data_IF_771500560313
#
_entry.id   IF_771500560313
#
_cell.length_a   1.000
_cell.length_b   1.000
_cell.length_c   1.000
_cell.angle_alpha   90.00
_cell.angle_beta   90.00
_cell.angle_gamma   90.00
#
_symmetry.space_group_name_H-M   'P 1'
#
loop_
_entity.id
_entity.type
_entity.pdbx_description
1 polymer ?
#
# COMPACT_ATOMS: atom_id res chain seq x y z
N UNK A 1 -18.60 -22.12 -4.51
CA UNK A 1 -18.23 -20.93 -4.65
C UNK A 1 -18.13 -20.93 -6.14
N UNK A 2 -18.74 -19.58 -7.36
CA UNK A 2 -18.29 -19.27 -8.49
C UNK A 2 -17.64 -18.54 -8.17
N UNK A 3 -16.19 -18.97 -9.45
CA UNK A 3 -15.11 -17.77 -9.46
C UNK A 3 -15.02 -17.98 -10.98
N UNK A 4 -15.01 -16.61 -11.27
CA UNK A 4 -14.88 -15.75 -12.74
C UNK A 4 -13.13 -15.98 -13.12
N UNK A 5 -12.97 -15.02 -11.69
CA UNK A 5 -11.05 -15.04 -11.94
C UNK A 5 -9.98 -14.82 -10.59
N UNK A 6 -9.11 -14.85 -10.80
CA UNK A 6 -8.28 -14.69 -9.68
C UNK A 6 -6.46 -14.20 -9.73
N UNK A 7 -6.51 -13.39 -9.44
CA UNK A 7 -5.27 -12.68 -9.75
C UNK A 7 -4.63 -11.97 -8.47
N UNK A 8 -3.08 -12.05 -8.38
CA UNK A 8 -2.17 -11.53 -7.73
C UNK A 8 -2.32 -10.15 -7.75
N UNK A 9 -2.26 -8.97 -6.32
CA UNK A 9 -2.69 -7.58 -6.69
C UNK A 9 -1.98 -7.06 -5.57
N UNK A 10 -1.89 -6.02 -5.16
CA UNK A 10 -0.93 -5.41 -3.95
C UNK A 10 0.51 -4.79 -4.03
N UNK A 11 1.32 -5.10 -2.98
CA UNK A 11 2.82 -4.23 -3.01
C UNK A 11 3.27 -5.83 -3.68
N UNK A 12 3.54 -6.80 -3.99
CA UNK A 12 3.80 -7.79 -4.93
C UNK A 12 3.71 -7.42 -5.97
N UNK A 13 2.83 -7.50 -6.84
CA UNK A 13 3.10 -7.14 -7.90
C UNK A 13 3.67 -5.42 -8.92
N UNK A 14 3.27 -4.88 -7.63
CA UNK A 14 4.14 -3.64 -8.38
C UNK A 14 5.69 -3.48 -7.93
N UNK A 15 5.80 -4.54 -7.31
CA UNK A 15 7.48 -4.71 -6.59
C UNK A 15 7.56 -3.84 -5.95
N UNK A 16 6.82 -2.99 -4.36
CA UNK A 16 7.13 -2.50 -3.34
C UNK A 16 7.54 -3.16 -2.18
N UNK A 17 6.83 -4.84 -1.99
CA UNK A 17 7.22 -5.44 -1.14
C UNK A 17 8.71 -5.47 -0.37
N UNK A 18 8.57 -5.32 0.86
CA UNK A 18 9.71 -5.02 1.65
C UNK A 18 10.29 -6.12 1.74
N UNK A 19 11.72 -6.89 1.68
CA UNK A 19 12.02 -8.22 2.82
C UNK A 19 11.62 -9.22 1.77
N UNK A 20 12.41 -10.65 2.14
CA UNK A 20 11.99 -12.11 1.84
C UNK A 20 10.65 -12.01 2.90
N UNK A 21 9.71 -13.07 2.26
CA UNK A 21 8.21 -13.02 2.88
C UNK A 21 8.82 -13.83 4.39
N UNK A 22 8.27 -12.73 5.18
CA UNK A 22 8.46 -12.75 6.61
C UNK A 22 6.68 -12.62 7.32
N UNK A 23 6.73 -12.60 8.34
CA UNK A 23 5.49 -12.91 9.11
C UNK A 23 4.50 -11.42 8.61
N UNK A 24 4.80 -10.61 8.39
CA UNK A 24 4.41 -9.12 7.69
C UNK A 24 4.30 -8.91 6.50
N UNK A 25 4.66 -9.95 5.71
CA UNK A 25 4.58 -9.73 4.01
C UNK A 25 3.51 -10.47 3.50
N UNK A 26 2.47 -9.75 3.20
CA UNK A 26 1.29 -9.88 3.01
C UNK A 26 1.28 -10.43 1.27
N UNK A 27 1.08 -11.32 0.80
CA UNK A 27 0.75 -11.56 -0.67
C UNK A 27 -1.06 -11.27 -0.36
N UNK A 28 -1.65 -10.09 -1.21
CA UNK A 28 -2.59 -9.83 -2.17
C UNK A 28 -3.45 -10.75 -3.11
N UNK A 29 -4.48 -11.50 -2.98
CA UNK A 29 -5.16 -12.20 -3.86
C UNK A 29 -6.65 -11.61 -4.23
N UNK A 30 -7.40 -10.94 -4.85
CA UNK A 30 -8.66 -10.73 -5.59
C UNK A 30 -8.96 -12.20 -6.23
N UNK A 31 -10.19 -12.44 -5.68
CA UNK A 31 -10.98 -13.52 -6.48
C UNK A 31 -11.98 -13.21 -6.92
N UNK A 32 -12.64 -12.71 -7.83
CA UNK A 32 -13.78 -12.30 -8.78
C UNK A 32 -14.88 -13.24 -8.69
N UNK A 33 -15.74 -12.96 -7.95
CA UNK A 33 -17.23 -13.81 -7.68
C UNK A 33 -17.94 -14.22 -8.98
N UNK A 34 -18.17 -15.05 -9.39
CA UNK A 34 -19.76 -14.76 -10.13
C UNK A 34 -21.12 -14.26 -9.67
N UNK A 35 -21.51 -13.21 -10.10
CA UNK A 35 -22.43 -12.25 -9.62
C UNK A 35 -23.97 -13.18 -9.64
N UNK A 36 -23.85 -13.95 -10.39
CA UNK A 36 -25.29 -14.39 -10.74
C UNK A 36 -25.36 -15.23 -9.54
N UNK A 37 -24.25 -15.99 -9.43
CA UNK A 37 -24.24 -17.47 -7.78
C UNK A 37 -24.54 -16.77 -7.18
N UNK A 38 -24.05 -15.90 -6.76
CA UNK A 38 -23.95 -14.86 -5.28
C UNK A 38 -24.82 -13.55 -5.27
N UNK A 39 -25.64 -13.81 -6.21
CA UNK A 39 -26.60 -12.50 -5.94
C UNK A 39 -26.98 -12.19 -4.36
N UNK A 40 -27.56 -13.11 -3.73
CA UNK A 40 -27.77 -13.07 -2.12
C UNK A 40 -26.63 -12.03 -1.60
N UNK A 41 -25.18 -12.78 -1.57
CA UNK A 41 -24.03 -11.78 -0.69
C UNK A 41 -24.03 -9.95 -1.69
N UNK A 42 -24.67 -10.00 -2.84
CA UNK A 42 -24.85 -8.35 -3.34
C UNK A 42 -25.79 -7.67 -2.86
N UNK A 43 -27.48 -8.25 -3.06
CA UNK A 43 -28.53 -7.94 -1.95
C UNK A 43 -28.85 -7.41 -0.45
N UNK A 44 -28.44 -8.70 -0.34
CA UNK A 44 -28.58 -8.25 1.61
C UNK A 44 -27.00 -7.67 2.33
N UNK A 45 -28.06 -7.10 3.05
CA UNK A 45 -27.49 -6.40 3.75
C UNK A 45 -25.70 -6.55 4.59
N UNK A 46 -26.17 -8.54 4.75
CA UNK A 46 -25.17 -8.88 5.87
C UNK A 46 -24.09 -9.69 4.25
N UNK A 47 -24.44 -9.33 3.38
CA UNK A 47 -23.55 -10.00 2.36
C UNK A 47 -22.41 -9.94 2.36
N UNK A 48 -21.77 -8.33 2.68
CA UNK A 48 -20.18 -8.73 2.55
C UNK A 48 -19.39 -9.82 3.69
N UNK A 49 -20.25 -9.74 4.82
CA UNK A 49 -19.55 -10.77 5.96
C UNK A 49 -19.65 -12.05 5.55
N UNK A 50 -21.17 -12.27 5.03
CA UNK A 50 -21.19 -13.29 3.85
C UNK A 50 -20.56 -14.31 3.40
N UNK A 51 -19.88 -13.41 2.59
CA UNK A 51 -19.32 -13.58 1.63
C UNK A 51 -17.49 -14.12 2.18
N UNK A 52 -17.09 -13.14 2.91
CA UNK A 52 -16.09 -13.08 3.65
C UNK A 52 -16.13 -14.63 4.21
N UNK A 53 -17.18 -14.59 5.44
CA UNK A 53 -17.04 -16.35 6.19
C UNK A 53 -17.48 -17.41 5.30
N UNK A 54 -18.11 -17.29 3.88
CA UNK A 54 -17.96 -18.14 3.14
C UNK A 54 -16.65 -18.54 2.55
N UNK A 55 -15.95 -18.04 2.07
CA UNK A 55 -14.53 -18.34 2.16
C UNK A 55 -13.46 -18.86 2.95
N UNK A 56 -13.62 -18.06 4.41
CA UNK A 56 -12.75 -18.90 5.39
C UNK A 56 -13.36 -20.12 5.68
N UNK A 57 -14.53 -20.23 6.35
CA UNK A 57 -15.01 -21.86 6.17
C UNK A 57 -14.75 -22.69 5.46
N UNK A 58 -14.47 -22.43 3.55
CA UNK A 58 -13.95 -23.38 2.43
C UNK A 58 -12.40 -23.55 2.90
N UNK A 59 -11.88 -22.80 3.19
CA UNK A 59 -10.30 -22.74 3.67
C UNK A 59 -10.34 -23.32 4.80
N UNK A 60 -10.32 -23.53 5.74
CA UNK A 60 -10.96 -23.95 6.90
C UNK A 60 -11.41 -25.59 6.48
N UNK A 61 -12.20 -26.07 5.97
CA UNK A 61 -12.70 -27.07 5.57
C UNK A 61 -11.33 -27.92 4.48
N UNK A 62 -10.86 -27.44 4.14
CA UNK A 62 -9.25 -27.88 3.12
C UNK A 62 -8.47 -28.32 3.79
N UNK A 63 -7.84 -29.46 3.82
CA UNK A 63 -7.15 -30.24 5.01
C UNK A 63 -5.66 -29.64 4.76
N UNK A 64 -5.28 -29.18 3.02
CA UNK A 64 -4.50 -28.59 3.02
C UNK A 64 -3.82 -27.14 3.93
N UNK A 65 -4.85 -26.83 4.31
CA UNK A 65 -4.72 -25.66 4.73
C UNK A 65 -4.94 -25.50 6.54
N UNK A 66 -5.00 -26.99 6.89
CA UNK A 66 -5.47 -27.42 8.44
C UNK A 66 -4.14 -26.95 9.11
N UNK A 67 -3.12 -26.43 9.01
CA UNK A 67 -2.20 -26.17 9.85
C UNK A 67 -1.75 -24.21 9.72
N UNK A 68 -3.23 -23.84 9.17
CA UNK A 68 -2.78 -22.35 9.28
C UNK A 68 -4.08 -21.60 10.14
N UNK A 69 -3.71 -20.51 10.29
CA UNK A 69 -4.17 -19.97 11.24
C UNK A 69 -5.39 -18.85 10.01
N UNK A 70 -6.52 -18.94 9.99
CA UNK A 70 -7.59 -18.48 8.64
C UNK A 70 -9.00 -17.62 9.99
N UNK A 71 -8.52 -16.14 9.52
CA UNK A 71 -9.18 -14.73 10.19
C UNK A 71 -9.43 -14.19 9.27
N UNK A 72 -11.08 -13.57 9.31
CA UNK A 72 -11.78 -12.03 8.31
C UNK A 72 -11.06 -11.32 9.07
N UNK A 73 -10.67 -10.04 8.38
CA UNK A 73 -10.13 -8.93 8.50
C UNK A 73 -10.45 -7.65 7.34
N UNK A 74 -11.56 -7.30 8.15
CA UNK A 74 -12.24 -6.11 7.55
C UNK A 74 -12.86 -6.57 5.75
N UNK A 75 -12.02 -6.44 4.65
CA UNK A 75 -12.23 -6.67 3.64
C UNK A 75 -11.75 -7.64 2.93
N UNK A 76 -10.79 -8.40 3.68
CA UNK A 76 -9.87 -10.06 3.33
C UNK A 76 -10.66 -11.22 4.25
N UNK A 77 -10.22 -12.03 3.73
CA UNK A 77 -9.57 -13.54 4.56
C UNK A 77 -8.18 -13.15 4.75
N UNK A 78 -7.69 -13.25 5.80
CA UNK A 78 -6.01 -13.95 5.96
C UNK A 78 -5.99 -15.30 6.42
N UNK A 79 -4.94 -15.98 5.19
CA UNK A 79 -4.75 -17.11 5.57
C UNK A 79 -3.20 -16.84 5.90
N UNK A 80 -2.70 -17.18 7.85
CA UNK A 80 -1.58 -16.69 8.33
C UNK A 80 0.05 -18.43 8.28
N UNK A 81 0.36 -18.12 7.60
CA UNK A 81 1.48 -19.20 7.44
C UNK A 81 2.48 -18.98 8.60
N UNK A 82 3.56 -19.83 9.07
CA UNK A 82 4.39 -19.44 9.78
C UNK A 82 5.55 -18.32 9.60
N UNK A 83 5.56 -18.09 8.35
CA UNK A 83 7.02 -17.36 8.14
C UNK A 83 5.63 -15.94 6.44
N UNK A 84 4.82 -16.01 6.20
CA UNK A 84 3.91 -15.21 5.76
C UNK A 84 2.23 -15.09 5.82
N UNK A 85 1.91 -14.25 4.93
CA UNK A 85 0.32 -13.93 5.57
C UNK A 85 0.12 -13.68 3.62
N UNK A 86 -1.24 -14.54 3.48
CA UNK A 86 -2.02 -14.88 2.08
C UNK A 86 -3.69 -13.71 2.37
N UNK A 87 -3.64 -12.79 1.76
CA UNK A 87 -4.88 -12.02 2.24
C UNK A 87 -5.70 -12.07 0.62
N UNK A 88 -7.02 -12.24 1.17
CA UNK A 88 -7.78 -13.23 -0.06
C UNK A 88 -9.27 -11.90 -0.09
N UNK A 89 -9.76 -11.20 -1.04
CA UNK A 89 -10.20 -10.07 -0.93
C UNK A 89 -11.11 -11.07 -1.70
N UNK A 90 -12.40 -11.19 -1.49
CA UNK A 90 -13.70 -11.72 -2.61
C UNK A 90 -14.05 -10.33 -3.28
N UNK A 91 -14.44 -10.04 -4.77
CA UNK A 91 -14.82 -9.20 -5.39
C UNK A 91 -15.69 -9.17 -6.30
N UNK A 92 -16.55 -8.62 -6.77
CA UNK A 92 -17.40 -8.42 -8.05
C UNK A 92 -17.16 -7.67 -8.81
N UNK A 93 -17.48 -7.36 -10.21
CA UNK A 93 -17.30 -5.98 -10.77
C UNK A 93 -18.19 -4.84 -10.55
N UNK A 94 -16.96 -4.16 -10.36
CA UNK A 94 -18.06 -2.70 -9.89
C UNK A 94 -19.52 -2.51 -10.84
N UNK A 95 -19.69 -3.00 -11.63
CA UNK A 95 -20.71 -2.52 -12.37
C UNK A 95 -22.13 -3.84 -12.25
N UNK A 96 -21.16 -4.73 -11.30
CA UNK A 96 -22.54 -5.78 -10.69
C UNK A 96 -23.28 -5.27 -9.69
N UNK A 97 -22.47 -4.90 -8.74
CA UNK A 97 -23.18 -4.14 -7.87
C UNK A 97 -23.81 -3.09 -7.15
N UNK A 98 -25.02 -2.71 -7.56
CA UNK A 98 -25.52 -1.35 -8.32
C UNK A 98 -25.27 -0.36 -6.83
N UNK A 99 -25.07 -0.80 -5.76
CA UNK A 99 -24.95 -0.27 -3.57
C UNK A 99 -23.87 0.19 -3.55
N UNK A 100 -22.77 -0.38 -4.46
CA UNK A 100 -21.12 -0.47 -3.96
C UNK A 100 -20.95 1.31 -3.72
N UNK A 101 -20.20 1.50 -2.44
CA UNK A 101 -19.79 2.87 -2.46
C UNK A 101 -19.14 3.58 -3.48
N UNK A 102 -18.93 4.35 -4.01
CA UNK A 102 -17.84 5.08 -4.81
C UNK A 102 -16.06 5.32 -3.91
N UNK A 103 -15.47 4.92 -4.77
CA UNK A 103 -14.40 4.72 -4.09
C UNK A 103 -13.24 6.37 -4.24
N UNK A 104 -14.39 7.15 -4.60
CA UNK A 104 -14.12 8.89 -4.75
C UNK A 104 -14.51 9.83 -3.56
N UNK A 105 -13.19 10.68 -3.10
CA UNK A 105 -13.91 11.77 -2.06
C UNK A 105 -13.91 13.09 -2.85
N UNK A 106 -15.77 12.79 -3.03
CA UNK A 106 -16.41 14.16 -4.05
C UNK A 106 -17.37 13.60 -5.08
N UNK A 107 -17.62 14.77 -5.45
CA UNK A 107 -18.77 14.84 -7.00
C UNK A 107 -17.63 15.28 -8.38
N UNK A 108 -17.47 13.79 -8.92
CA UNK A 108 -16.87 13.88 -10.13
C UNK A 108 -17.19 13.14 -11.23
N UNK A 109 -18.01 13.28 -11.98
CA UNK A 109 -19.19 12.84 -12.76
C UNK A 109 -18.09 12.33 -14.23
N UNK A 110 -17.16 12.27 -14.31
CA UNK A 110 -15.73 11.59 -15.21
C UNK A 110 -14.89 10.79 -14.77
N UNK A 111 -15.18 10.06 -13.89
CA UNK A 111 -14.66 8.40 -13.52
C UNK A 111 -15.67 7.70 -13.87
N UNK A 112 -15.61 6.92 -14.97
CA UNK A 112 -16.44 5.48 -14.56
C UNK A 112 -15.63 4.44 -13.87
N UNK A 113 -16.27 4.26 -12.44
CA UNK A 113 -15.93 2.97 -11.92
C UNK A 113 -16.08 1.82 -12.68
N UNK A 114 -16.89 1.85 -13.56
CA UNK A 114 -17.44 0.27 -14.09
C UNK A 114 -16.25 -0.55 -14.39
N UNK A 115 -15.09 -0.76 -14.85
CA UNK A 115 -14.23 -1.22 -15.19
C UNK A 115 -13.39 -1.55 -13.50
N UNK A 116 -13.86 -0.97 -12.69
CA UNK A 116 -13.36 -1.96 -11.29
C UNK A 116 -14.18 -2.72 -10.57
N UNK A 117 -13.35 -2.72 -9.71
CA UNK A 117 -14.17 -4.05 -8.51
C UNK A 117 -14.73 -3.50 -6.90
N UNK A 118 -15.78 -4.18 -6.89
CA UNK A 118 -16.64 -3.62 -5.51
C UNK A 118 -16.23 -5.08 -4.69
N UNK A 119 -15.11 -4.62 -3.52
CA UNK A 119 -14.78 -5.41 -1.95
C UNK A 119 -15.60 -5.39 -1.24
N UNK A 120 -15.97 -6.42 0.02
CA UNK A 120 -16.77 -5.89 0.98
C UNK A 120 -16.04 -5.15 2.24
N UNK A 121 -16.80 -3.93 2.79
CA UNK A 121 -15.77 -3.82 3.61
C UNK A 121 -17.12 -3.89 5.10
N UNK A 122 -16.51 -4.58 6.01
CA UNK A 122 -17.35 -4.85 7.52
C UNK A 122 -16.91 -4.46 8.91
N UNK A 123 -16.18 -2.89 7.86
CA UNK A 123 -15.82 -1.94 9.09
C UNK A 123 -17.15 -0.65 9.28
N UNK A 124 -18.31 -1.05 9.71
CA UNK A 124 -19.04 0.04 9.88
C UNK A 124 -20.58 -0.79 9.44
N UNK A 125 -21.11 -0.24 8.36
CA UNK A 125 -22.21 -0.61 8.12
C UNK A 125 -22.43 -1.76 7.03
N UNK A 126 -21.35 -2.61 6.66
CA UNK A 126 -21.24 -4.05 5.74
C UNK A 126 -21.91 -3.28 4.54
N UNK A 127 -20.75 -2.86 3.51
CA UNK A 127 -21.15 -2.18 2.89
C UNK A 127 -19.93 -2.92 1.31
N UNK A 128 -19.79 -2.87 0.17
CA UNK A 128 -18.98 -2.73 -0.49
C UNK A 128 -18.49 -1.47 -1.59
N UNK A 129 -17.04 -1.53 -1.35
CA UNK A 129 -16.36 -1.02 -1.48
C UNK A 129 -15.39 -0.99 -2.48
N UNK A 130 -16.02 0.45 -3.96
CA UNK A 130 -15.13 0.08 -5.08
C UNK A 130 -13.61 0.27 -4.91
N UNK A 131 -12.94 -0.44 -5.81
CA UNK A 131 -11.79 -0.72 -6.19
C UNK A 131 -11.16 -0.37 -7.32
N UNK A 132 -9.87 -0.11 -7.83
CA UNK A 132 -9.25 -0.69 -8.71
C UNK A 132 -8.00 -0.98 -8.94
N UNK A 133 -7.16 -2.13 -8.23
CA UNK A 133 -5.98 -2.20 -8.08
C UNK A 133 -5.54 -2.78 -9.61
N UNK A 134 -6.04 -3.09 -10.65
CA UNK A 134 -5.50 -3.04 -12.07
C UNK A 134 -4.70 -1.70 -12.34
N UNK A 135 -5.98 -0.43 -12.16
CA UNK A 135 -5.17 0.16 -13.20
C UNK A 135 -3.93 1.39 -12.24
N UNK A 136 -4.09 1.03 -10.67
CA UNK A 136 -3.13 1.46 -10.03
C UNK A 136 -1.74 0.71 -9.93
N UNK A 137 -1.81 -0.39 -10.65
CA UNK A 137 -0.96 -1.14 -11.00
C UNK A 137 -0.20 -0.64 -11.99
N UNK A 138 -0.98 -0.50 -13.13
CA UNK A 138 -0.69 0.45 -14.61
C UNK A 138 -0.14 1.31 -14.51
N UNK A 139 -0.90 2.99 -13.80
CA UNK A 139 -0.19 4.05 -13.41
C UNK A 139 0.74 4.22 -12.69
N UNK A 140 0.88 2.83 -11.36
CA UNK A 140 2.49 2.52 -10.94
C UNK A 140 3.96 2.34 -11.77
N UNK A 141 3.59 0.87 -12.24
CA UNK A 141 4.49 0.92 -13.86
C UNK A 141 4.98 1.59 -14.70
N UNK A 142 4.06 2.51 -15.57
CA UNK A 142 3.97 3.91 -16.20
C UNK A 142 5.54 4.58 -15.56
N UNK A 143 4.89 4.79 -14.17
CA UNK A 143 5.65 6.13 -13.75
C UNK A 143 7.46 5.40 -13.18
N UNK A 144 7.02 4.21 -12.55
CA UNK A 144 8.39 3.82 -12.14
C UNK A 144 9.26 3.38 -13.58
N UNK A 145 8.74 3.21 -14.74
CA UNK A 145 9.72 2.57 -16.23
C UNK A 145 9.75 4.30 -16.87
N UNK A 146 9.06 5.26 -16.45
CA UNK A 146 9.56 6.64 -16.94
C UNK A 146 10.39 7.42 -15.86
N UNK A 147 11.29 6.62 -14.76
CA UNK A 147 12.02 6.73 -13.98
C UNK A 147 12.84 6.06 -13.55
N UNK A 148 13.50 5.00 -14.68
CA UNK A 148 14.13 3.98 -14.50
C UNK A 148 14.00 3.00 -13.27
N UNK A 149 12.99 2.38 -12.77
CA UNK A 149 13.12 1.88 -11.64
C UNK A 149 13.21 2.76 -9.95
N UNK A 150 13.34 3.73 -10.20
CA UNK A 150 13.37 4.89 -8.95
C UNK A 150 11.96 4.68 -8.01
N UNK A 151 10.80 5.04 -8.64
CA UNK A 151 9.65 4.78 -7.81
C UNK A 151 9.78 3.90 -7.02
N UNK A 152 9.60 2.87 -7.60
CA UNK A 152 9.64 1.21 -6.45
C UNK A 152 10.86 1.16 -5.60
N UNK A 153 11.86 1.38 -6.08
CA UNK A 153 13.32 1.61 -5.12
C UNK A 153 13.33 2.61 -3.90
N UNK A 154 13.04 3.74 -4.49
CA UNK A 154 12.19 4.29 -2.97
C UNK A 154 11.47 4.05 -2.18
N UNK A 155 10.35 3.61 -2.88
CA UNK A 155 9.20 2.94 -1.81
C UNK A 155 9.62 2.09 -1.28
N UNK A 156 10.68 0.95 -1.21
CA UNK A 156 11.19 0.11 -0.73
C UNK A 156 11.72 0.41 0.09
N UNK A 157 13.09 1.22 -0.44
CA UNK A 157 13.62 1.88 1.14
C UNK A 157 13.03 3.06 1.96
N UNK A 158 11.95 3.90 1.59
CA UNK A 158 11.12 4.15 3.06
C UNK A 158 10.08 3.49 3.85
N UNK A 159 9.66 2.48 2.96
CA UNK A 159 8.71 0.87 3.79
C UNK A 159 9.53 0.30 4.67
N UNK A 160 10.89 -0.20 4.17
CA UNK A 160 11.81 -0.59 5.56
C UNK A 160 12.72 0.81 6.29
N UNK A 161 12.63 1.79 6.26
CA UNK A 161 13.26 2.61 6.65
C UNK A 161 11.71 2.80 8.43
N UNK A 162 10.74 2.57 7.54
CA UNK A 162 9.21 3.08 8.50
C UNK A 162 9.19 1.93 9.37
N UNK A 163 9.22 0.66 8.82
CA UNK A 163 8.99 0.02 9.17
C UNK A 163 10.48 -0.62 10.78
N UNK A 164 11.81 -0.31 10.07
CA UNK A 164 12.79 -0.37 11.28
C UNK A 164 12.84 0.68 12.32
N UNK A 165 12.03 1.80 11.85
CA UNK A 165 12.20 2.99 13.32
C UNK A 165 10.75 3.21 13.61
N UNK A 166 9.92 2.18 13.18
CA UNK A 166 8.56 2.25 13.94
C UNK A 166 7.59 3.36 13.07
N UNK A 167 8.16 3.44 12.41
CA UNK A 167 6.94 5.23 11.91
C UNK A 167 5.58 4.43 11.76
N UNK A 168 5.11 5.36 11.92
CA UNK A 168 3.06 5.54 12.27
C UNK A 168 2.20 5.72 10.92
N UNK A 169 3.07 5.08 9.49
CA UNK A 169 2.49 4.91 8.51
C UNK A 169 2.38 4.22 7.57
N UNK A 170 1.20 3.74 7.16
CA UNK A 170 0.76 2.48 7.05
C UNK A 170 1.59 2.58 5.54
N UNK A 171 2.21 1.28 5.28
CA UNK A 171 2.77 0.91 4.05
C UNK A 171 2.18 1.92 2.69
N UNK A 172 1.05 1.41 2.42
CA UNK A 172 0.05 1.63 1.37
C UNK A 172 0.25 3.17 1.01
N UNK A 173 0.17 4.12 2.60
CA UNK A 173 0.64 5.46 2.43
C UNK A 173 1.52 5.78 2.71
N UNK A 174 2.47 5.55 2.33
CA UNK A 174 4.15 6.02 2.34
C UNK A 174 4.76 5.30 0.77
N UNK A 175 3.57 4.26 0.00
CA UNK A 175 3.94 4.62 -1.18
C UNK A 175 3.07 5.39 -1.76
N UNK A 176 2.21 5.85 -1.35
CA UNK A 176 1.26 7.00 -2.39
C UNK A 176 1.90 8.29 -2.68
N UNK A 177 2.70 8.68 -1.06
CA UNK A 177 3.68 9.73 -1.07
C UNK A 177 4.67 9.52 -1.63
N UNK A 178 5.60 8.75 -1.55
CA UNK A 178 6.34 8.26 -2.85
C UNK A 178 5.95 8.88 -4.57
N UNK A 179 4.44 7.75 -4.67
CA UNK A 179 3.99 7.73 -5.93
C UNK A 179 3.96 9.37 -6.21
N UNK A 180 3.51 10.45 -5.52
CA UNK A 180 2.99 11.80 -5.61
C UNK A 180 4.17 12.38 -5.72
N UNK A 181 5.61 12.25 -4.69
CA UNK A 181 6.81 12.77 -5.17
C UNK A 181 6.81 12.90 -6.70
N UNK A 182 6.76 11.94 -7.24
CA UNK A 182 7.24 11.29 -8.81
C UNK A 182 6.34 12.61 -9.51
N UNK A 183 5.05 12.43 -9.09
CA UNK A 183 4.06 13.33 -9.82
C UNK A 183 4.13 14.78 -9.97
N UNK A 184 4.74 15.10 -8.86
CA UNK A 184 5.26 16.35 -8.87
C UNK A 184 6.07 17.40 -9.22
N UNK A 185 7.59 16.25 -9.16
CA UNK A 185 8.36 16.82 -10.00
C UNK A 185 8.06 16.79 -11.25
N UNK A 186 7.92 16.05 -11.89
CA UNK A 186 7.57 15.89 -12.98
C UNK A 186 6.45 16.77 -13.63
N UNK A 187 5.31 17.14 -13.03
CA UNK A 187 4.68 18.67 -13.29
C UNK A 187 5.24 19.82 -13.05
N UNK A 188 6.13 19.71 -12.43
CA UNK A 188 7.25 20.91 -12.24
C UNK A 188 8.15 21.03 -13.23
N UNK A 189 8.64 19.79 -13.51
CA UNK A 189 9.79 20.06 -14.81
C UNK A 189 11.18 20.45 -13.72
N UNK A 190 11.04 19.62 -12.68
CA UNK A 190 12.40 19.24 -11.68
C UNK A 190 12.85 17.88 -12.23
N UNK A 191 14.16 17.87 -11.93
CA UNK A 191 14.48 16.73 -12.01
C UNK A 191 14.70 15.62 -10.98
N UNK A 192 14.51 14.53 -11.41
CA UNK A 192 14.90 13.20 -10.58
C UNK A 192 16.22 13.17 -10.55
N UNK A 193 16.66 13.22 -8.82
CA UNK A 193 18.13 13.26 -8.38
C UNK A 193 18.83 11.35 -9.38
N UNK A 194 20.18 11.87 -9.40
CA UNK A 194 20.59 10.80 -10.38
C UNK A 194 21.02 9.29 -9.07
N UNK A 195 21.51 9.64 -8.00
CA UNK A 195 21.89 8.89 -7.06
C UNK A 195 20.71 8.51 -6.35
N UNK A 196 20.99 7.41 -5.54
CA UNK A 196 19.51 6.71 -4.46
C UNK A 196 19.95 7.47 -3.43
N UNK A 197 21.35 8.00 -2.86
CA UNK A 197 21.45 8.80 -1.71
C UNK A 197 20.92 10.07 -1.78
N UNK A 198 21.34 10.59 -2.77
CA UNK A 198 20.22 11.98 -3.04
C UNK A 198 18.83 12.49 -3.35
N UNK A 199 18.37 11.05 -3.68
CA UNK A 199 16.83 10.92 -4.13
C UNK A 199 16.35 10.28 -2.31
N UNK A 200 17.00 10.24 -1.99
CA UNK A 200 16.10 9.23 -0.25
C UNK A 200 16.45 10.50 0.30
N UNK A 201 17.66 11.37 0.66
CA UNK A 201 17.58 12.39 0.91
C UNK A 201 16.76 13.50 0.88
N UNK A 202 16.51 13.97 -0.64
CA UNK A 202 15.87 14.61 -1.07
C UNK A 202 14.19 14.06 -0.65
N UNK A 203 13.62 13.41 -0.53
CA UNK A 203 12.61 12.58 -0.12
C UNK A 203 12.29 12.76 0.91
N UNK A 204 13.24 12.66 1.83
CA UNK A 204 13.17 12.74 2.99
C UNK A 204 13.03 13.98 3.51
N UNK A 205 13.77 14.69 3.27
CA UNK A 205 13.22 16.21 3.59
C UNK A 205 11.95 16.78 3.30
N UNK A 206 11.58 16.21 2.50
CA UNK A 206 9.98 16.31 1.83
C UNK A 206 8.77 15.77 2.82
N UNK A 207 9.33 14.42 3.56
CA UNK A 207 8.29 13.74 4.37
C UNK A 207 7.76 14.07 5.20
N UNK A 208 8.14 14.92 6.10
CA UNK A 208 7.52 16.02 7.30
C UNK A 208 6.37 16.75 7.26
N UNK A 209 6.21 17.43 5.87
CA UNK A 209 5.00 18.46 5.38
C UNK A 209 4.13 17.09 4.74
N UNK A 210 5.09 16.40 4.04
CA UNK A 210 3.69 14.54 3.30
C UNK A 210 3.43 14.12 4.42
N UNK A 211 3.34 13.90 5.28
CA UNK A 211 2.71 13.06 6.33
C UNK A 211 1.84 14.11 7.21
N UNK A 212 1.86 15.34 7.08
CA UNK A 212 0.91 16.04 7.50
C UNK A 212 -0.06 16.89 6.73
N UNK A 213 0.30 16.28 5.33
CA UNK A 213 -0.83 17.25 4.36
C UNK A 213 -1.69 15.61 3.78
N UNK A 214 -2.30 15.42 3.06
CA UNK A 214 -3.38 14.15 2.27
C UNK A 214 -2.58 13.68 1.39
N UNK A 215 -2.11 12.68 1.49
CA UNK A 215 -2.03 11.86 0.41
C UNK A 215 -3.32 11.23 -0.70
N UNK A 216 -3.03 11.21 -1.77
CA UNK A 216 -4.18 10.47 -2.27
C UNK A 216 -4.04 9.50 -3.16
N UNK A 217 -4.42 8.17 -3.69
CA UNK A 217 -3.95 7.54 -4.57
C UNK A 217 -4.54 7.92 -5.84
N UNK A 218 -3.94 7.75 -6.95
CA UNK A 218 -3.86 7.98 -8.21
C UNK A 218 -5.47 7.99 -9.21
N UNK A 219 -6.05 6.71 -8.96
CA UNK A 219 -6.94 6.19 -9.61
C UNK A 219 -8.51 6.91 -9.26
N UNK A 220 -8.95 7.06 -8.04
CA UNK A 220 -9.92 7.77 -7.46
C UNK A 220 -9.25 8.95 -6.70
N UNK A 221 -8.45 9.26 -6.18
CA UNK A 221 -8.38 10.66 -5.70
C UNK A 221 -8.63 10.00 -4.02
N UNK A 222 -8.89 9.06 -3.76
CA UNK A 222 -9.28 8.64 -2.28
C UNK A 222 -8.18 8.74 -1.06
N UNK A 223 -8.43 9.95 -0.11
CA UNK A 223 -7.62 10.14 0.69
C UNK A 223 -6.97 8.96 1.37
N UNK A 224 -5.62 8.22 1.59
CA UNK A 224 -5.05 7.05 2.18
C UNK A 224 -4.62 7.83 3.75
N UNK A 225 -4.91 8.23 4.32
CA UNK A 225 -4.34 9.25 5.69
C UNK A 225 -5.68 8.90 6.50
N UNK A 226 -6.94 7.76 5.87
CA UNK A 226 -7.76 7.51 6.80
C UNK A 226 -7.27 6.81 7.77
N UNK A 227 -8.06 7.16 9.38
CA UNK A 227 -6.93 6.62 10.40
C UNK A 227 -5.75 6.95 11.01
N UNK A 228 -5.40 7.96 10.23
CA UNK A 228 -4.14 8.30 11.02
C UNK A 228 -4.24 9.74 11.70
N UNK A 229 -4.13 9.71 12.93
CA UNK A 229 -4.42 10.51 14.08
C UNK A 229 -3.70 12.00 14.23
N UNK A 230 -3.58 13.10 14.56
CA UNK A 230 -2.55 14.09 14.81
C UNK A 230 -1.03 13.68 15.64
N UNK A 231 -1.58 12.83 16.16
CA UNK A 231 -0.46 11.95 17.17
C UNK A 231 0.74 11.72 16.70
N UNK A 232 0.13 10.57 15.78
CA UNK A 232 0.60 9.66 14.83
C UNK A 232 1.89 10.46 13.65
N UNK A 233 0.89 11.94 13.12
CA UNK A 233 1.49 12.45 11.78
C UNK A 233 2.86 13.23 12.75
N UNK A 234 2.38 13.81 14.08
CA UNK A 234 3.49 14.28 14.61
C UNK A 234 4.50 13.51 15.23
N UNK A 235 4.43 12.50 14.92
CA UNK A 235 5.52 11.62 15.77
C UNK A 235 6.37 10.82 14.56
N UNK A 236 5.23 10.80 13.04
CA UNK A 236 5.84 10.39 11.72
C UNK A 236 7.05 11.49 11.15
N UNK A 237 6.43 12.48 11.48
CA UNK A 237 7.26 14.04 10.69
C UNK A 237 8.25 14.17 11.79
N UNK A 238 8.65 14.06 12.75
CA UNK A 238 9.59 14.27 14.01
C UNK A 238 10.79 13.11 13.64
N UNK A 239 10.11 11.89 13.45
CA UNK A 239 11.30 10.89 12.59
C UNK A 239 11.18 11.06 11.86
N UNK A 240 10.90 11.39 10.61
CA UNK A 240 11.52 12.04 9.52
C UNK A 240 12.62 13.51 9.41
N UNK A 241 11.91 14.31 10.13
CA UNK A 241 13.00 15.52 10.65
C UNK A 241 14.27 14.62 10.91
N UNK A 242 14.16 14.02 12.21
CA UNK A 242 15.79 13.58 12.67
C UNK A 242 16.65 12.77 11.34
N UNK A 243 15.73 11.96 10.36
CA UNK A 243 16.16 10.99 9.67
C UNK A 243 16.74 11.96 8.51
N UNK A 244 16.40 12.64 8.10
CA UNK A 244 16.92 14.19 7.50
C UNK A 244 17.96 14.70 7.82
N UNK A 245 17.87 15.05 9.00
CA UNK A 245 19.20 15.87 9.99
C UNK A 245 20.50 14.63 9.68
N UNK A 246 20.22 13.45 10.10
CA UNK A 246 21.56 12.47 9.91
C UNK A 246 22.07 12.53 8.54
N UNK A 247 20.90 12.03 7.66
CA UNK A 247 21.03 12.10 6.22
C UNK A 247 22.41 13.50 5.59
N UNK A 248 21.73 14.77 6.12
CA UNK A 248 22.42 15.73 5.82
C UNK A 248 23.97 16.01 6.44
N UNK A 249 23.85 15.41 7.88
CA UNK A 249 25.48 15.05 8.28
C UNK A 249 26.11 14.26 7.51
N UNK A 250 25.85 13.13 7.00
CA UNK A 250 26.27 11.71 6.61
C UNK A 250 26.79 12.55 5.31
N UNK A 251 26.22 13.38 4.35
CA UNK A 251 26.49 13.98 2.99
C UNK A 251 27.90 15.14 3.44
N UNK A 252 27.54 15.87 4.42
CA UNK A 252 28.54 16.62 4.63
C UNK A 252 30.18 16.01 5.20
N UNK A 253 29.83 14.72 6.09
CA UNK A 253 30.93 14.00 6.47
C UNK A 253 32.02 13.13 5.36
N UNK A 254 31.08 12.73 4.93
CA UNK A 254 31.46 12.30 3.19
C UNK A 254 32.61 13.99 2.63
N UNK A 255 32.04 14.59 2.06
CA UNK A 255 32.27 16.00 1.64
C UNK A 255 33.24 16.14 2.13
N UNK A 256 33.67 15.83 3.30
CA UNK A 256 35.14 16.33 4.18
C UNK A 256 36.43 15.11 4.67
N UNK A 257 35.62 13.72 3.63
CA UNK A 257 36.79 12.90 3.02
C UNK A 257 36.51 11.60 4.42
N UNK A 258 35.20 12.53 5.61
CA UNK A 258 35.13 11.67 7.02
C UNK A 258 34.32 10.45 6.73
N UNK A 259 34.69 9.34 5.74
CA UNK A 259 34.14 8.02 5.31
C UNK A 259 33.31 7.29 6.09
N UNK A 260 34.21 6.89 6.99
CA UNK A 260 33.90 5.68 8.10
C UNK A 260 32.76 6.57 9.49
N UNK A 261 32.76 7.86 9.91
CA UNK A 261 31.71 8.63 10.36
C UNK A 261 30.42 8.99 9.47
N UNK A 262 30.29 8.78 8.26
CA UNK A 262 29.33 9.59 7.39
C UNK A 262 28.65 7.66 7.31
N UNK A 263 29.41 6.86 7.02
CA UNK A 263 28.69 5.23 7.02
C UNK A 263 27.78 5.29 8.50
N UNK A 264 29.17 5.63 9.72
CA UNK A 264 27.79 5.69 10.71
C UNK A 264 26.73 6.28 10.53
N UNK A 265 26.47 7.71 10.61
CA UNK A 265 24.95 8.31 10.18
C UNK A 265 23.98 7.82 9.18
N UNK A 266 24.72 6.56 8.43
CA UNK A 266 24.27 5.82 7.29
C UNK A 266 23.17 5.06 7.67
N UNK A 267 24.24 4.46 8.42
CA UNK A 267 23.87 3.21 9.16
C UNK A 267 22.25 3.22 10.78
N UNK A 268 22.67 4.59 11.31
CA UNK A 268 21.36 5.27 12.13
C UNK A 268 20.22 5.10 11.63
N UNK A 269 20.20 5.54 10.29
CA UNK A 269 18.99 5.85 9.10
C UNK A 269 18.47 4.65 8.42
N UNK A 270 19.32 3.93 8.37
CA UNK A 270 19.23 2.70 7.40
C UNK A 270 18.91 1.17 8.16
N UNK A 271 19.79 1.28 9.05
CA UNK A 271 19.72 0.07 10.40
C UNK A 271 21.65 -0.12 10.06
N UNK A 272 22.04 -1.21 11.24
CA UNK A 272 23.59 -1.58 11.12
C UNK A 272 23.88 -2.14 10.02
N UNK A 273 23.26 -2.98 9.18
CA UNK A 273 23.36 -4.27 8.34
C UNK A 273 23.47 -2.96 6.96
N UNK A 274 23.65 -1.44 6.83
CA UNK A 274 23.29 -0.63 5.44
C UNK A 274 25.08 -0.85 5.43
N UNK A 275 25.59 -0.98 4.58
CA UNK A 275 27.22 -1.20 3.67
C UNK A 275 27.01 -0.22 2.42
#
# INVERSE_FOLDING_TARGET
MGIEDSRLIGSFTRGTMTGPLKQDSDADVMVVLDADKHRDWIEQENGPTNALRAIKRRIENDPRFSQTEVRVDQNVVQVKYHDSTIEIAPAFRYSEVPHADHPRDGFNLFNDASDGYAIPDTHGQQSWQGTNPREYKQMFEARDQAHNGRVSGLTRAMKTWADRNNVPVRSYHMETMVYNYFEEKARRGEPVPSSYNELTREFMRTLPNRVHGKAKEPVYNESVDKGMGQEDRNAAAKKAKKASEKLEEAKRLKDQGKTEEAMEKLKEVHGKDFN
#
